data_IF_318705173864
#
_entry.id   IF_318705173864
#
_cell.length_a   1.000
_cell.length_b   1.000
_cell.length_c   1.000
_cell.angle_alpha   90.00
_cell.angle_beta   90.00
_cell.angle_gamma   90.00
#
_symmetry.space_group_name_H-M   'P 1'
#
loop_
_entity.id
_entity.type
_entity.pdbx_description
1 polymer ?
#
# COMPACT_ATOMS: atom_id res chain seq x y z
N UNK A 1 3.63 -17.80 -17.49
CA UNK A 1 3.45 -16.14 -17.86
C UNK A 1 2.99 -15.08 -16.76
N UNK A 2 2.84 -16.04 -15.70
CA UNK A 2 2.50 -15.25 -14.64
C UNK A 2 3.63 -14.73 -13.90
N UNK A 3 4.92 -15.04 -13.54
CA UNK A 3 5.18 -14.55 -12.68
C UNK A 3 5.99 -12.78 -13.10
N UNK A 4 5.75 -12.51 -14.21
CA UNK A 4 6.25 -10.83 -14.54
C UNK A 4 5.65 -9.63 -14.26
N UNK A 5 4.11 -9.70 -13.55
CA UNK A 5 3.28 -9.22 -13.02
C UNK A 5 3.41 -8.57 -11.58
N UNK A 6 4.09 -9.44 -10.97
CA UNK A 6 4.37 -8.92 -9.52
C UNK A 6 5.73 -8.41 -9.07
N UNK A 7 7.21 -8.85 -9.58
CA UNK A 7 7.40 -7.84 -9.70
C UNK A 7 7.30 -6.42 -10.12
N UNK A 8 6.38 -6.53 -10.91
CA UNK A 8 5.86 -4.92 -11.45
C UNK A 8 4.90 -3.98 -10.27
N UNK A 9 4.40 -4.64 -9.26
CA UNK A 9 4.11 -3.91 -8.70
C UNK A 9 4.76 -3.17 -7.21
N UNK A 10 6.01 -3.68 -6.76
CA UNK A 10 7.18 -3.05 -6.73
C UNK A 10 8.15 -2.20 -7.78
N UNK A 11 8.26 -2.60 -8.84
CA UNK A 11 8.93 -1.88 -10.01
C UNK A 11 7.89 -0.64 -10.25
N UNK A 12 6.15 -0.87 -10.07
CA UNK A 12 5.28 0.33 -10.49
C UNK A 12 6.03 1.30 -9.56
N UNK A 13 6.12 0.87 -8.05
CA UNK A 13 6.14 2.04 -6.80
C UNK A 13 7.51 2.32 -7.24
N UNK A 14 8.84 2.15 -7.78
CA UNK A 14 9.78 2.61 -8.14
C UNK A 14 9.91 3.38 -9.59
N UNK A 15 9.09 2.98 -10.13
CA UNK A 15 8.72 3.46 -11.90
C UNK A 15 8.15 4.68 -11.34
N UNK A 16 7.25 4.88 -10.75
CA UNK A 16 7.23 6.17 -9.90
C UNK A 16 8.18 7.35 -9.76
N UNK A 17 9.05 6.78 -9.51
CA UNK A 17 10.01 7.79 -8.96
C UNK A 17 11.12 8.24 -10.29
N UNK A 18 10.70 8.06 -11.50
CA UNK A 18 11.56 8.41 -12.79
C UNK A 18 10.84 9.88 -13.27
N UNK A 19 9.48 10.15 -12.94
CA UNK A 19 8.62 10.78 -14.19
C UNK A 19 8.01 12.32 -13.05
N UNK A 20 8.14 12.38 -12.02
CA UNK A 20 7.80 13.75 -11.43
C UNK A 20 9.15 14.37 -10.61
N UNK A 21 9.82 15.28 -11.78
CA UNK A 21 10.17 16.68 -10.86
C UNK A 21 9.01 17.24 -11.12
N UNK A 22 8.55 17.37 -9.62
CA UNK A 22 8.01 18.90 -9.57
C UNK A 22 8.28 19.09 -8.56
N UNK A 23 8.72 20.58 -8.45
CA UNK A 23 9.28 21.51 -7.48
C UNK A 23 7.59 21.51 -6.40
N UNK A 24 6.86 20.58 -5.60
CA UNK A 24 6.53 20.94 -4.78
C UNK A 24 6.74 21.54 -3.01
N UNK A 25 6.95 22.87 -2.80
CA UNK A 25 6.89 23.48 -2.21
C UNK A 25 6.40 22.29 -0.86
N UNK A 26 6.80 22.38 0.39
CA UNK A 26 6.32 21.86 1.72
C UNK A 26 5.20 23.18 2.04
N UNK A 27 3.76 22.12 2.47
CA UNK A 27 2.27 22.76 2.73
C UNK A 27 1.27 22.14 1.80
N UNK A 28 0.91 20.64 2.31
CA UNK A 28 -0.52 20.50 1.79
C UNK A 28 -0.31 20.03 0.52
N UNK A 29 -0.60 18.71 0.33
CA UNK A 29 -1.22 18.24 -0.85
C UNK A 29 -2.45 18.65 -1.35
N UNK A 30 -2.28 19.08 -2.64
CA UNK A 30 -3.84 19.99 -3.02
C UNK A 30 -4.77 18.90 -3.05
N UNK A 31 -6.05 19.20 -2.69
CA UNK A 31 -7.22 18.42 -2.62
C UNK A 31 -7.66 17.74 -3.73
N UNK A 32 -7.24 17.90 -4.64
CA UNK A 32 -7.40 16.90 -6.07
C UNK A 32 -5.87 15.49 -5.89
N UNK A 33 -5.29 15.79 -5.16
CA UNK A 33 -4.38 14.47 -4.89
C UNK A 33 -4.30 13.95 -3.78
N UNK A 34 -5.60 13.80 -3.32
CA UNK A 34 -6.19 12.79 -2.29
C UNK A 34 -5.82 10.85 -2.65
N UNK A 35 -5.17 10.44 -1.70
CA UNK A 35 -4.38 9.69 -2.02
C UNK A 35 -5.62 7.95 -1.60
N UNK A 36 -6.68 8.39 -1.07
CA UNK A 36 -7.52 7.28 -0.83
C UNK A 36 -9.30 8.34 -1.18
N UNK A 37 -9.73 7.59 -1.84
CA UNK A 37 -11.36 7.93 -2.19
C UNK A 37 -12.36 6.77 -2.03
N UNK A 38 -13.03 6.78 -1.13
CA UNK A 38 -13.92 5.55 -1.16
C UNK A 38 -15.49 6.08 -2.00
N UNK A 39 -16.74 4.97 -1.81
CA UNK A 39 -17.42 5.44 -2.63
C UNK A 39 -18.65 6.16 -2.39
N UNK A 40 -18.24 6.74 -0.90
CA UNK A 40 -19.34 7.84 -0.20
C UNK A 40 -18.85 9.24 -1.16
N UNK A 41 -17.38 9.19 -1.36
CA UNK A 41 -16.68 10.53 -1.72
C UNK A 41 -16.13 11.52 -1.02
N UNK A 42 -15.77 9.94 0.65
CA UNK A 42 -14.96 10.91 1.35
C UNK A 42 -13.76 10.57 0.88
N UNK A 43 -12.95 11.50 0.92
CA UNK A 43 -11.24 11.48 0.38
C UNK A 43 -10.32 12.01 1.95
N UNK A 44 -9.23 10.92 1.95
CA UNK A 44 -8.52 10.77 2.85
C UNK A 44 -6.87 11.00 2.37
N UNK A 45 -6.13 11.03 3.57
CA UNK A 45 -4.39 10.84 2.95
C UNK A 45 -3.86 10.34 4.18
N UNK A 46 -2.56 9.45 3.52
CA UNK A 46 -1.47 9.49 4.39
C UNK A 46 -0.67 9.65 4.23
N UNK A 47 0.28 10.56 4.93
CA UNK A 47 1.68 10.84 4.59
C UNK A 47 2.83 10.22 5.44
N UNK A 48 3.88 9.67 4.91
CA UNK A 48 4.75 9.50 5.96
C UNK A 48 6.27 10.36 5.31
N UNK A 49 7.28 10.96 5.80
CA UNK A 49 7.67 12.18 5.56
C UNK A 49 9.41 11.13 5.20
N UNK A 50 9.56 9.86 5.57
CA UNK A 50 10.30 8.87 5.39
C UNK A 50 9.89 7.65 4.67
N UNK A 51 10.69 6.94 4.02
CA UNK A 51 10.23 5.81 3.42
C UNK A 51 11.54 5.01 2.79
N UNK A 52 11.36 3.59 3.27
CA UNK A 52 12.51 3.02 2.38
C UNK A 52 12.53 1.32 2.74
N UNK A 53 12.65 0.81 1.79
CA UNK A 53 12.23 -0.99 1.90
C UNK A 53 14.24 -1.57 1.75
N UNK A 54 14.32 -2.54 1.86
CA UNK A 54 15.38 -3.58 1.77
C UNK A 54 15.75 -3.56 0.73
N UNK A 55 17.05 -4.20 0.14
CA UNK A 55 17.15 -5.09 -0.88
C UNK A 55 16.48 -6.13 -1.41
N UNK A 56 16.58 -7.19 -2.27
CA UNK A 56 16.14 -8.30 -2.53
C UNK A 56 16.34 -9.44 -1.63
N UNK A 57 17.78 -9.24 -1.07
CA UNK A 57 18.54 -10.26 -0.15
C UNK A 57 17.82 -10.08 1.14
N UNK A 58 17.06 -8.67 1.55
CA UNK A 58 16.45 -8.55 2.57
C UNK A 58 15.24 -8.82 2.32
N UNK A 59 14.09 -9.40 1.01
CA UNK A 59 13.17 -9.80 0.26
C UNK A 59 12.17 -8.10 0.81
N UNK A 60 13.19 -7.36 0.21
CA UNK A 60 12.06 -6.06 0.28
C UNK A 60 11.51 -5.57 1.20
N UNK A 61 11.96 -6.03 2.67
CA UNK A 61 11.69 -5.43 3.79
C UNK A 61 11.33 -3.90 4.00
N UNK A 62 9.53 -3.32 5.10
CA UNK A 62 9.92 -2.53 4.66
C UNK A 62 10.03 -2.13 6.24
N UNK A 63 11.77 -1.04 6.00
CA UNK A 63 12.93 -1.12 6.74
C UNK A 63 12.46 0.62 7.57
N UNK A 64 11.90 1.48 6.79
CA UNK A 64 11.97 2.82 7.33
C UNK A 64 10.82 3.56 6.99
N UNK A 65 9.66 3.67 7.99
CA UNK A 65 9.01 4.50 7.54
C UNK A 65 8.80 5.98 8.72
N UNK A 66 8.85 7.20 8.66
CA UNK A 66 8.75 8.58 9.07
C UNK A 66 7.89 8.34 9.94
N UNK A 67 7.77 10.24 10.32
CA UNK A 67 6.92 10.59 11.13
C UNK A 67 5.34 10.88 10.32
N UNK A 68 3.93 10.43 10.46
CA UNK A 68 2.99 9.90 9.64
C UNK A 68 2.11 11.30 9.95
N UNK A 69 1.14 11.78 9.00
CA UNK A 69 0.40 13.11 8.95
C UNK A 69 -0.63 12.48 8.21
N UNK A 70 -1.86 12.89 8.24
CA UNK A 70 -2.85 12.47 8.19
C UNK A 70 -4.65 12.37 8.46
N UNK A 71 -5.33 12.55 7.67
CA UNK A 71 -6.49 12.22 7.96
C UNK A 71 -6.96 10.49 8.25
N UNK A 72 -6.60 9.98 7.58
CA UNK A 72 -6.74 8.58 7.07
C UNK A 72 -5.92 7.91 8.78
N UNK A 73 -5.77 7.02 8.79
CA UNK A 73 -5.67 5.86 9.77
C UNK A 73 -4.22 5.89 9.71
N UNK A 74 -2.95 6.14 10.17
CA UNK A 74 -1.99 5.06 10.00
C UNK A 74 -1.50 3.85 10.01
N UNK A 75 -2.02 3.07 8.76
CA UNK A 75 -2.13 1.88 8.98
C UNK A 75 -1.02 0.91 7.95
N UNK A 76 0.03 1.88 7.89
CA UNK A 76 1.47 1.24 7.34
C UNK A 76 2.05 0.89 8.45
N UNK A 77 2.20 2.03 9.63
CA UNK A 77 3.03 1.41 10.56
C UNK A 77 3.51 0.13 11.23
N UNK A 78 1.98 -0.74 11.04
CA UNK A 78 1.69 -1.98 11.56
C UNK A 78 2.50 -3.16 10.60
N UNK A 79 3.15 -2.85 9.30
CA UNK A 79 3.67 -3.60 8.08
C UNK A 79 5.00 -2.64 8.40
N UNK A 80 6.01 -2.21 9.21
CA UNK A 80 6.99 -1.80 9.11
C UNK A 80 7.25 -3.14 9.97
N UNK A 81 9.00 -3.23 8.84
CA UNK A 81 9.91 -4.36 9.57
C UNK A 81 9.53 -5.76 8.93
N UNK A 82 8.42 -6.01 8.03
CA UNK A 82 7.52 -7.23 7.30
C UNK A 82 8.40 -7.45 5.96
N UNK A 83 8.67 -7.99 6.13
CA UNK A 83 8.95 -8.74 4.44
C UNK A 83 7.93 -8.50 3.54
N UNK A 84 8.59 -8.55 2.24
CA UNK A 84 7.52 -7.78 0.90
C UNK A 84 6.99 -9.78 1.07
N UNK A 85 6.14 -10.22 0.77
CA UNK A 85 5.02 -11.17 0.27
C UNK A 85 4.75 -11.44 -1.35
N UNK A 86 4.61 -12.46 -1.88
CA UNK A 86 3.77 -12.42 -2.90
C UNK A 86 3.04 -13.66 -3.31
N UNK A 87 2.07 -13.89 -3.96
CA UNK A 87 1.69 -15.24 -4.31
C UNK A 87 3.18 -16.80 -4.63
N UNK A 88 3.85 -16.25 -4.70
CA UNK A 88 5.03 -17.40 -5.30
C UNK A 88 5.88 -17.20 -4.28
N UNK A 89 5.48 -16.32 -3.34
CA UNK A 89 7.33 -15.97 -2.34
C UNK A 89 6.11 -15.36 -0.81
N UNK A 90 5.90 -16.63 -0.25
CA UNK A 90 6.00 -16.73 1.08
C UNK A 90 7.01 -16.07 2.09
N UNK A 91 6.77 -14.57 2.58
CA UNK A 91 8.18 -14.19 3.63
C UNK A 91 6.68 -13.47 4.92
N UNK A 92 5.69 -14.12 4.91
CA UNK A 92 4.70 -13.32 5.86
C UNK A 92 5.20 -14.11 7.56
N UNK A 93 4.97 -13.69 8.09
CA UNK A 93 4.40 -14.52 9.59
C UNK A 93 3.35 -15.05 9.87
N UNK A 94 2.37 -15.40 8.84
CA UNK A 94 1.26 -16.28 9.16
C UNK A 94 1.38 -17.75 9.00
N UNK A 95 0.38 -18.63 9.44
CA UNK A 95 0.89 -19.97 8.83
C UNK A 95 -0.29 -20.17 7.35
N UNK A 96 -0.30 -19.21 7.18
CA UNK A 96 -0.87 -19.48 5.69
C UNK A 96 0.02 -18.14 4.79
N UNK A 97 -0.14 -18.27 3.46
CA UNK A 97 0.77 -17.38 2.86
C UNK A 97 -0.69 -16.18 1.99
N UNK A 98 -0.53 -15.15 3.23
CA UNK A 98 -1.44 -14.25 2.85
C UNK A 98 -1.63 -13.77 2.07
N UNK A 99 -0.74 -13.19 0.76
CA UNK A 99 -0.45 -13.05 -0.28
C UNK A 99 -1.67 -13.51 -1.23
N UNK A 100 -1.37 -14.72 -0.91
CA UNK A 100 -2.20 -16.05 -1.95
C UNK A 100 -3.54 -15.89 -1.44
N UNK A 101 -3.93 -15.70 -0.51
CA UNK A 101 -5.17 -15.54 0.25
C UNK A 101 -6.20 -14.14 -0.56
N UNK A 102 -5.19 -12.61 -0.03
CA UNK A 102 -5.54 -11.86 -0.07
C UNK A 102 -5.36 -11.53 -1.62
N UNK A 103 -4.71 -12.18 -2.74
CA UNK A 103 -4.38 -12.72 -4.02
C UNK A 103 -4.17 -10.54 -4.10
N UNK A 104 -2.68 -10.67 -3.53
CA UNK A 104 -1.99 -9.29 -3.22
C UNK A 104 -0.73 -9.67 -3.22
N UNK A 105 -0.17 -8.78 -3.17
CA UNK A 105 1.27 -8.58 -2.67
C UNK A 105 1.59 -7.36 -1.77
N UNK A 106 2.07 -7.80 -0.32
CA UNK A 106 2.02 -6.82 0.72
C UNK A 106 3.49 -7.09 1.37
N UNK A 107 3.17 -6.05 2.65
CA UNK A 107 4.34 -6.73 3.56
C UNK A 107 3.18 -7.16 4.40
N UNK A 108 2.64 -8.34 4.80
CA UNK A 108 2.45 -8.73 5.42
C UNK A 108 2.78 -8.87 6.85
N UNK A 109 1.88 -8.87 7.76
CA UNK A 109 2.06 -9.61 9.15
C UNK A 109 1.81 -11.36 9.61
N UNK A 110 1.58 -11.25 11.10
CA UNK A 110 1.00 -12.84 10.97
C UNK A 110 -1.24 -12.55 10.98
N UNK A 111 -1.23 -11.43 10.59
CA UNK A 111 -2.96 -11.11 10.46
C UNK A 111 -2.64 -10.74 9.08
N UNK A 112 -3.50 -11.34 8.17
CA UNK A 112 -3.55 -10.83 6.54
C UNK A 112 -4.32 -9.95 6.30
N UNK A 113 -5.21 -9.82 6.70
CA UNK A 113 -6.31 -8.66 6.71
C UNK A 113 -6.82 -7.39 7.29
N UNK A 114 -5.56 -6.76 7.22
CA UNK A 114 -5.18 -5.46 7.73
C UNK A 114 -5.62 -4.49 7.04
N UNK A 115 -4.51 -4.19 6.04
CA UNK A 115 -4.75 -3.40 4.75
C UNK A 115 -3.97 -4.29 3.31
N UNK A 116 -4.42 -3.99 2.36
CA UNK A 116 -4.65 -4.53 0.96
C UNK A 116 -4.40 -3.43 0.34
N UNK A 117 -3.58 -2.55 0.00
CA UNK A 117 -3.71 -1.71 -1.64
C UNK A 117 -3.50 -2.23 -2.52
N UNK A 118 -3.03 -3.33 -2.96
CA UNK A 118 -2.67 -3.83 -4.00
C UNK A 118 -4.03 -4.88 -4.34
N UNK A 119 -4.88 -5.01 -3.50
CA UNK A 119 -6.05 -5.54 -3.61
C UNK A 119 -7.12 -5.60 -4.89
N UNK A 120 -7.59 -6.45 -5.19
CA UNK A 120 -8.32 -6.47 -6.27
C UNK A 120 -9.57 -5.45 -6.28
N UNK A 121 -10.02 -4.69 -7.77
CA UNK A 121 -10.87 -3.61 -7.79
C UNK A 121 -12.24 -4.26 -7.73
N UNK A 122 -12.70 -3.74 -6.68
CA UNK A 122 -14.37 -5.18 -6.38
C UNK A 122 -15.47 -3.50 -6.56
N UNK A 123 -16.22 -3.23 -7.31
CA UNK A 123 -17.22 -2.31 -7.64
C UNK A 123 -18.09 -2.49 -6.95
N UNK A 124 -18.74 -3.89 -6.72
CA UNK A 124 -19.64 -4.25 -5.89
C UNK A 124 -19.47 -4.53 -4.43
N UNK A 125 -20.38 -3.41 -3.27
CA UNK A 125 -20.20 -3.23 -1.32
C UNK A 125 -21.02 -4.45 -1.55
N UNK A 126 -21.61 -4.96 -1.91
CA UNK A 126 -22.68 -5.94 -1.84
C UNK A 126 -22.30 -7.49 -1.57
N UNK A 127 -21.30 -8.03 -1.85
CA UNK A 127 -20.68 -9.53 -1.80
C UNK A 127 -19.40 -9.33 -0.63
N UNK A 128 -19.74 -10.55 0.09
CA UNK A 128 -18.26 -11.08 0.81
C UNK A 128 -17.83 -11.70 -0.11
N UNK A 129 -16.61 -10.87 -0.71
CA UNK A 129 -15.56 -11.34 -1.19
C UNK A 129 -15.06 -12.39 -0.78
N UNK A 130 -14.07 -13.84 -1.13
CA UNK A 130 -13.42 -14.52 -0.68
C UNK A 130 -12.60 -13.54 0.44
N UNK A 131 -12.16 -13.79 1.37
CA UNK A 131 -11.23 -13.07 2.01
C UNK A 131 -10.30 -11.93 1.84
N UNK A 132 -11.28 -10.97 2.03
CA UNK A 132 -10.59 -9.63 2.17
C UNK A 132 -9.24 -8.75 0.98
N UNK A 133 -9.86 -9.90 -0.02
CA UNK A 133 -8.96 -9.37 -1.23
C UNK A 133 -9.61 -7.67 -2.05
N UNK A 134 -9.87 -7.07 -1.39
CA UNK A 134 -10.75 -5.74 -2.06
C UNK A 134 -9.17 -4.40 -1.68
N UNK A 135 -9.12 -3.44 -2.37
CA UNK A 135 -8.82 -2.42 -1.91
C UNK A 135 -8.66 -1.65 -0.62
N UNK A 136 -7.98 -2.09 0.17
CA UNK A 136 -8.20 -2.14 1.63
C UNK A 136 -7.37 -0.68 2.28
N UNK A 137 -8.15 -0.20 2.97
CA UNK A 137 -6.80 0.40 3.93
C UNK A 137 -7.24 0.63 5.40
N UNK A 138 -6.69 0.11 6.26
CA UNK A 138 -7.43 -0.62 7.47
C UNK A 138 -7.64 0.59 8.52
N UNK A 139 -8.98 1.17 9.14
CA UNK A 139 -8.80 2.10 9.54
C UNK A 139 -10.36 3.22 8.94
N UNK A 140 -10.07 2.88 6.99
CA UNK A 140 -10.88 3.55 6.28
C UNK A 140 -11.83 2.79 5.44
N UNK A 141 -11.46 2.10 5.18
CA UNK A 141 -12.21 1.17 4.79
C UNK A 141 -11.51 -0.64 4.33
N UNK A 142 -11.97 -1.02 6.37
CA UNK A 142 -11.74 -2.62 6.60
C UNK A 142 -12.08 -3.67 5.44
N UNK A 143 -13.01 -3.67 4.43
CA UNK A 143 -13.31 -4.70 4.76
C UNK A 143 -14.12 -5.25 5.16
N UNK A 144 -14.71 -6.91 4.67
CA UNK A 144 -14.27 -7.73 3.94
C UNK A 144 -15.24 -7.12 2.62
N UNK A 145 -15.75 -6.11 2.59
CA UNK A 145 -16.64 -5.71 1.37
C UNK A 145 -16.33 -4.90 0.49
N UNK A 146 -15.76 -4.73 -0.74
CA UNK A 146 -15.37 -3.84 -2.22
C UNK A 146 -14.43 -3.31 -1.94
N UNK A 147 -14.05 -2.61 -2.79
CA UNK A 147 -12.66 -1.62 -2.48
C UNK A 147 -12.90 -0.13 -2.61
N UNK A 148 -11.63 0.46 -2.23
CA UNK A 148 -11.61 1.89 -2.47
C UNK A 148 -12.08 2.22 -3.45
N UNK A 149 -12.76 3.52 -4.15
CA UNK A 149 -12.73 3.73 -4.98
C UNK A 149 -12.07 4.16 -6.08
N UNK A 150 -10.59 4.94 -5.48
CA UNK A 150 -9.38 5.69 -5.68
C UNK A 150 -8.17 5.03 -4.54
N UNK A 151 -7.15 4.97 -4.75
CA UNK A 151 -5.99 4.73 -4.51
C UNK A 151 -5.05 4.96 -5.03
N UNK A 152 -3.86 6.11 -4.63
CA UNK A 152 -2.89 6.65 -5.26
C UNK A 152 -1.40 6.60 -4.34
N UNK A 153 -0.39 5.65 -4.34
CA UNK A 153 0.26 5.55 -3.80
C UNK A 153 1.99 6.64 -4.71
N UNK A 154 2.54 7.17 -4.02
CA UNK A 154 3.04 8.08 -4.30
C UNK A 154 4.63 8.46 -3.41
N UNK A 155 6.01 8.15 -4.13
CA UNK A 155 7.17 8.42 -3.22
C UNK A 155 7.42 9.60 -4.10
N UNK A 156 8.59 10.73 -3.16
CA UNK A 156 9.07 11.54 -3.77
C UNK A 156 10.59 11.50 -2.97
N UNK A 157 11.69 12.08 -4.00
CA UNK A 157 13.22 12.19 -2.98
C UNK A 157 12.99 12.78 -2.08
N UNK A 158 13.51 13.17 -1.03
CA UNK A 158 13.57 14.33 -0.33
C UNK A 158 15.15 15.11 -0.93
N UNK A 159 14.80 16.52 -1.35
CA UNK A 159 15.80 17.30 -1.07
C UNK A 159 17.08 17.38 -0.12
N UNK A 160 18.17 16.77 -0.19
CA UNK A 160 19.28 16.69 0.76
C UNK A 160 19.70 18.33 0.84
N UNK A 161 19.35 18.54 2.03
CA UNK A 161 19.52 19.74 2.86
C UNK A 161 21.37 19.85 2.94
N UNK A 162 22.05 20.28 2.39
CA UNK A 162 23.42 19.95 2.42
C UNK A 162 24.54 19.93 3.81
#
# INVERSE_FOLDING_TARGET
MSQMLQLDALVTMLACLTTTQTNVTDHALPPDDAILENRKQEQRYALYDHFSIGSESEQYSLNVLGEYQGDASDALRQHLGKKFSTQDRDNDESGANCAAEQSAAFWYSNVCTLSNPFGVYQPQLTRDVDGYQGILWHGFLDGPKGSLKKLRILVRPRSSSG
#
